data_IF_450724900396
#
_entry.id   IF_450724900396
#
_cell.length_a   1.000
_cell.length_b   1.000
_cell.length_c   1.000
_cell.angle_alpha   90.00
_cell.angle_beta   90.00
_cell.angle_gamma   90.00
#
_symmetry.space_group_name_H-M   'P 1'
#
loop_
_entity.id
_entity.type
_entity.pdbx_description
1 polymer ?
#
# COMPACT_ATOMS: atom_id res chain seq x y z
N UNK A 1 6.25 5.26 15.01
CA UNK A 1 6.84 6.72 15.38
C UNK A 1 8.07 6.34 15.82
N UNK A 2 9.24 5.74 15.61
CA UNK A 2 10.36 5.64 15.40
C UNK A 2 10.88 6.69 13.74
N UNK A 3 12.12 7.17 14.48
CA UNK A 3 12.67 7.78 13.38
C UNK A 3 13.48 7.44 12.54
N UNK A 4 13.60 7.47 10.91
CA UNK A 4 14.85 6.98 10.53
C UNK A 4 15.90 7.46 10.56
N UNK A 5 17.07 6.64 10.63
CA UNK A 5 16.95 5.44 9.69
C UNK A 5 16.19 4.17 10.67
N UNK A 6 15.73 3.27 10.36
CA UNK A 6 15.02 2.55 10.95
C UNK A 6 14.91 0.84 10.57
N UNK A 7 14.53 0.11 11.02
CA UNK A 7 14.30 -1.46 10.60
C UNK A 7 13.41 -2.32 11.60
N UNK A 8 12.73 -2.66 11.24
CA UNK A 8 12.02 -3.96 11.80
C UNK A 8 12.11 -5.16 11.00
N UNK A 9 12.39 -6.36 11.72
CA UNK A 9 11.60 -7.50 11.76
C UNK A 9 10.49 -7.88 11.47
N UNK A 10 9.93 -8.38 9.96
CA UNK A 10 8.49 -8.24 10.27
C UNK A 10 8.11 -10.22 9.90
N UNK A 11 8.67 -11.08 9.38
CA UNK A 11 9.04 -12.78 9.45
C UNK A 11 10.32 -13.08 9.87
N UNK A 12 10.57 -13.94 9.86
CA UNK A 12 11.40 -15.11 9.57
C UNK A 12 11.05 -16.22 9.93
N UNK A 13 11.15 -17.30 8.94
CA UNK A 13 10.44 -18.28 9.14
C UNK A 13 11.17 -19.02 7.56
N UNK A 14 10.48 -20.59 7.28
CA UNK A 14 10.59 -21.10 6.23
C UNK A 14 9.62 -20.99 5.04
N UNK A 15 9.75 -20.86 3.83
CA UNK A 15 9.12 -20.27 2.87
C UNK A 15 9.30 -21.48 1.63
N UNK A 16 8.76 -22.19 1.37
CA UNK A 16 9.07 -23.54 0.20
C UNK A 16 10.64 -24.39 0.28
N UNK A 17 10.58 -24.96 1.75
CA UNK A 17 11.48 -25.35 2.43
C UNK A 17 13.22 -24.33 1.83
N UNK A 18 12.77 -22.80 1.90
CA UNK A 18 14.27 -21.74 2.20
C UNK A 18 13.95 -20.77 3.30
N UNK A 19 14.75 -20.54 4.06
CA UNK A 19 14.68 -19.86 5.17
C UNK A 19 14.32 -18.31 4.86
N UNK A 20 13.74 -17.64 5.32
CA UNK A 20 13.38 -16.06 4.70
C UNK A 20 13.30 -15.65 6.01
N UNK A 21 13.84 -14.10 5.49
CA UNK A 21 13.78 -13.11 6.43
C UNK A 21 13.86 -12.07 5.77
N UNK A 22 12.05 -11.05 6.24
CA UNK A 22 11.79 -10.05 5.77
C UNK A 22 11.25 -8.90 6.60
N UNK A 23 11.99 -7.63 6.40
CA UNK A 23 12.39 -6.43 7.03
C UNK A 23 11.40 -5.04 6.40
N UNK A 24 10.65 -4.53 7.54
CA UNK A 24 10.57 -3.29 6.55
C UNK A 24 11.71 -2.22 7.20
N UNK A 25 11.86 -1.01 6.34
CA UNK A 25 12.66 0.16 6.53
C UNK A 25 12.78 0.99 5.95
N UNK A 26 13.32 2.31 6.69
CA UNK A 26 13.75 3.18 6.33
C UNK A 26 14.87 3.93 6.62
N UNK A 27 15.67 4.44 5.14
CA UNK A 27 17.30 4.53 5.11
C UNK A 27 17.53 6.55 5.54
N UNK A 28 16.39 7.06 4.72
CA UNK A 28 17.15 8.57 4.71
C UNK A 28 16.62 9.18 6.18
N UNK A 29 17.63 9.80 6.98
CA UNK A 29 17.30 10.68 7.97
C UNK A 29 16.22 11.15 7.67
N UNK A 30 15.29 11.32 9.47
CA UNK A 30 14.83 12.30 9.63
C UNK A 30 12.99 12.31 8.75
N UNK A 31 12.75 10.89 8.13
CA UNK A 31 11.36 10.48 7.71
C UNK A 31 10.83 9.24 8.90
N UNK A 32 9.57 9.50 8.22
CA UNK A 32 8.74 8.07 8.89
C UNK A 32 9.36 6.61 8.31
N UNK A 33 8.70 5.89 8.83
CA UNK A 33 9.01 4.34 8.61
C UNK A 33 7.89 4.05 7.21
N UNK A 34 6.91 5.01 6.88
CA UNK A 34 6.25 5.13 6.25
C UNK A 34 5.55 6.30 5.94
N UNK A 35 5.24 6.42 4.41
CA UNK A 35 4.76 7.50 3.85
C UNK A 35 3.01 8.07 4.63
N UNK A 36 3.03 9.30 4.00
CA UNK A 36 1.50 9.94 4.79
C UNK A 36 0.62 9.04 4.36
N UNK A 37 0.78 8.77 2.52
CA UNK A 37 -0.46 7.95 2.33
C UNK A 37 -0.75 6.88 2.66
N UNK A 38 0.50 6.08 3.42
CA UNK A 38 0.33 4.47 3.29
C UNK A 38 -0.81 3.54 4.10
N UNK A 39 -1.12 4.60 4.85
CA UNK A 39 -2.65 4.21 5.77
C UNK A 39 -3.70 4.45 5.08
N UNK A 40 -3.47 5.42 4.10
CA UNK A 40 -5.28 5.63 3.51
C UNK A 40 -6.01 4.65 3.33
N UNK A 41 -6.97 4.66 3.73
CA UNK A 41 -8.53 3.98 3.87
C UNK A 41 -9.10 4.34 2.24
N UNK A 42 -9.96 2.91 1.93
CA UNK A 42 -10.61 2.99 0.80
C UNK A 42 -11.93 3.29 0.64
N UNK A 43 -12.43 4.89 0.42
CA UNK A 43 -14.22 5.08 0.37
C UNK A 43 -14.75 4.82 -1.05
N UNK A 44 -15.81 5.00 -0.93
CA UNK A 44 -16.51 4.91 -2.38
C UNK A 44 -17.84 6.09 -1.57
N UNK A 45 -18.34 6.95 -2.96
CA UNK A 45 -19.01 7.98 -2.79
C UNK A 45 -19.35 8.72 -4.13
N UNK A 46 -20.40 8.43 -4.19
CA UNK A 46 -21.17 9.05 -5.48
C UNK A 46 -20.53 8.71 -6.60
N UNK A 47 -20.55 7.07 -7.00
CA UNK A 47 -19.24 6.73 -7.47
C UNK A 47 -17.97 7.04 -7.98
N UNK A 48 -17.63 7.94 -7.07
CA UNK A 48 -16.03 7.87 -6.67
C UNK A 48 -15.34 7.16 -5.98
N UNK A 49 -14.30 6.86 -6.16
CA UNK A 49 -12.81 5.83 -5.49
C UNK A 49 -12.26 6.75 -4.67
N UNK A 50 -12.10 7.22 -3.32
CA UNK A 50 -10.91 7.72 -2.82
C UNK A 50 -10.48 7.30 -2.08
N UNK A 51 -8.88 6.95 -1.90
CA UNK A 51 -8.33 6.98 -0.63
C UNK A 51 -7.64 8.22 0.20
N UNK A 52 -8.56 8.00 1.62
CA UNK A 52 -8.43 9.05 2.87
C UNK A 52 -7.99 8.37 3.44
N UNK A 53 -7.24 9.34 4.32
CA UNK A 53 -6.06 9.38 5.76
C UNK A 53 -7.09 8.72 6.85
N UNK A 54 -6.41 7.74 7.40
CA UNK A 54 -7.18 7.44 8.71
C UNK A 54 -7.52 8.85 9.79
N UNK A 55 -6.36 9.48 9.81
CA UNK A 55 -6.74 11.06 10.52
C UNK A 55 -7.53 12.06 9.33
N UNK A 56 -8.67 12.18 10.17
CA UNK A 56 -10.19 13.32 9.70
C UNK A 56 -9.22 15.01 9.44
N UNK A 57 -8.19 15.43 10.12
CA UNK A 57 -8.12 16.51 10.03
C UNK A 57 -7.11 17.01 9.53
N UNK A 58 -6.33 16.00 8.66
CA UNK A 58 -5.54 16.30 7.49
C UNK A 58 -6.35 16.47 5.81
N UNK A 59 -7.33 16.18 5.72
CA UNK A 59 -8.00 16.31 4.66
C UNK A 59 -9.18 17.40 4.58
N UNK A 60 -9.53 18.46 5.38
CA UNK A 60 -10.60 19.15 5.25
C UNK A 60 -11.61 18.71 5.22
N UNK A 61 -13.16 19.47 4.72
CA UNK A 61 -14.32 19.14 5.11
C UNK A 61 -14.99 18.10 3.80
N UNK A 62 -13.79 18.66 2.75
CA UNK A 62 -14.17 16.93 1.99
C UNK A 62 -13.66 15.87 2.44
N UNK A 63 -13.14 15.60 2.84
CA UNK A 63 -12.86 13.94 3.34
C UNK A 63 -13.23 13.63 4.94
N UNK A 64 -13.69 14.70 5.39
CA UNK A 64 -14.57 14.56 6.43
C UNK A 64 -16.28 13.77 5.84
N UNK A 65 -16.74 14.24 5.02
CA UNK A 65 -17.66 14.50 4.10
C UNK A 65 -17.92 12.87 3.32
N UNK A 66 -16.48 12.86 2.95
CA UNK A 66 -16.04 10.83 2.38
C UNK A 66 -16.33 9.95 3.30
N UNK A 67 -15.66 10.58 4.67
CA UNK A 67 -15.76 9.39 6.13
C UNK A 67 -17.88 9.34 6.56
N UNK A 68 -17.69 10.13 6.34
CA UNK A 68 -19.56 10.34 6.76
C UNK A 68 -20.49 9.54 6.37
N UNK A 69 -20.38 9.91 5.20
CA UNK A 69 -21.26 9.30 3.94
C UNK A 69 -20.78 8.29 3.08
N UNK A 70 -19.57 8.14 3.00
CA UNK A 70 -19.33 7.21 1.97
C UNK A 70 -19.01 5.70 2.43
N UNK A 71 -18.92 4.56 1.86
CA UNK A 71 -19.10 3.61 1.85
C UNK A 71 -17.50 2.99 2.22
N UNK A 72 -17.06 2.36 3.36
CA UNK A 72 -15.80 2.00 3.42
C UNK A 72 -15.72 0.61 2.43
N UNK A 73 -14.36 0.74 2.19
CA UNK A 73 -14.24 -0.61 1.19
C UNK A 73 -13.78 -1.87 2.46
N UNK A 74 -13.46 -1.36 3.52
CA UNK A 74 -12.74 -2.32 4.77
C UNK A 74 -11.16 -2.49 3.70
N UNK A 75 -10.16 -1.73 3.23
CA UNK A 75 -9.40 -2.04 3.14
C UNK A 75 -8.04 -0.84 2.71
N UNK A 76 -7.35 -0.53 3.30
CA UNK A 76 -6.02 0.50 3.53
C UNK A 76 -4.83 0.49 2.73
N UNK A 77 -4.21 1.04 1.88
CA UNK A 77 -3.30 1.13 0.87
C UNK A 77 -2.04 0.05 1.24
N UNK A 78 -1.38 0.12 2.78
CA UNK A 78 -0.50 -0.85 3.61
C UNK A 78 -1.12 -2.45 3.32
N UNK A 79 -2.38 -2.45 3.59
CA UNK A 79 -2.95 -4.03 3.73
C UNK A 79 -2.67 -4.44 2.21
N UNK A 80 -2.90 -3.57 1.22
CA UNK A 80 -3.45 -4.12 -0.09
C UNK A 80 -1.75 -4.23 -1.13
N UNK A 81 -0.88 -3.28 -0.21
CA UNK A 81 0.73 -3.51 -0.99
C UNK A 81 1.08 -4.43 0.04
N UNK A 82 1.36 -4.53 1.13
CA UNK A 82 1.76 -6.04 1.68
C UNK A 82 1.44 -6.89 0.80
N UNK A 83 0.10 -7.35 0.48
CA UNK A 83 -0.50 -8.61 0.02
C UNK A 83 0.25 -8.49 -1.55
N UNK A 84 0.85 -7.36 -2.07
CA UNK A 84 1.61 -7.38 -3.50
C UNK A 84 2.96 -7.78 -2.91
N UNK A 85 4.00 -7.65 -2.13
CA UNK A 85 4.91 -7.42 -1.56
C UNK A 85 5.03 -8.87 -1.18
N UNK A 86 4.30 -9.64 -0.33
CA UNK A 86 3.86 -11.18 0.19
C UNK A 86 3.84 -12.15 -1.27
N UNK A 87 3.18 -11.85 -2.41
CA UNK A 87 2.95 -12.32 -3.55
C UNK A 87 4.38 -12.30 -4.43
N UNK A 88 4.99 -11.31 -4.51
CA UNK A 88 6.33 -11.04 -5.14
C UNK A 88 7.08 -11.72 -4.44
N UNK A 89 7.48 -11.70 -3.36
CA UNK A 89 8.27 -12.66 -2.54
C UNK A 89 7.77 -14.22 -2.53
N UNK A 90 6.64 -14.65 -2.44
CA UNK A 90 6.72 -16.12 -2.75
C UNK A 90 6.85 -16.36 -4.59
N UNK A 91 6.74 -15.57 -5.36
CA UNK A 91 7.17 -15.41 -6.77
C UNK A 91 8.51 -15.92 -6.75
N UNK A 92 9.88 -15.07 -6.38
CA UNK A 92 10.93 -15.07 -6.43
C UNK A 92 11.22 -16.19 -5.84
N UNK A 93 10.96 -16.40 -4.37
CA UNK A 93 11.03 -18.11 -3.72
C UNK A 93 10.73 -18.97 -4.77
N UNK A 94 10.11 -18.65 -5.89
CA UNK A 94 9.66 -19.97 -6.33
C UNK A 94 10.41 -20.35 -7.67
N UNK A 95 10.49 -19.00 -8.00
CA UNK A 95 11.79 -19.37 -9.24
C UNK A 95 12.80 -19.41 -8.93
N UNK A 96 13.40 -19.78 -7.39
CA UNK A 96 14.65 -20.13 -6.94
C UNK A 96 15.59 -19.32 -6.30
N UNK A 97 15.29 -17.65 -6.92
CA UNK A 97 15.87 -16.39 -6.18
C UNK A 97 16.68 -16.62 -4.59
N UNK A 98 17.76 -16.09 -4.37
CA UNK A 98 18.61 -16.53 -3.36
C UNK A 98 19.24 -14.88 -3.24
N UNK A 99 19.70 -14.57 -2.03
CA UNK A 99 20.43 -13.72 -1.49
C UNK A 99 19.38 -12.32 -0.80
N UNK A 100 20.09 -11.24 -1.25
CA UNK A 100 19.33 -10.45 -0.67
C UNK A 100 18.83 -9.21 -1.47
N UNK A 101 17.64 -8.81 -1.37
CA UNK A 101 16.83 -7.68 -2.83
C UNK A 101 15.83 -7.00 -1.55
N UNK A 102 15.11 -5.58 -2.49
CA UNK A 102 14.03 -5.33 -1.92
C UNK A 102 13.22 -4.92 -2.65
N UNK A 103 12.15 -4.19 -2.07
CA UNK A 103 11.07 -3.99 -2.53
C UNK A 103 10.42 -2.32 -2.40
N UNK A 104 9.96 -2.18 -3.38
CA UNK A 104 10.13 -0.45 -2.63
C UNK A 104 8.59 0.29 -3.57
N UNK A 105 7.54 0.77 -2.71
CA UNK A 105 6.53 1.67 -3.30
C UNK A 105 6.69 2.90 -2.87
N UNK A 106 6.74 4.18 -3.64
CA UNK A 106 7.56 5.62 -3.26
C UNK A 106 5.93 5.83 -3.59
N UNK A 107 5.15 5.95 -4.41
CA UNK A 107 4.25 6.87 -4.94
C UNK A 107 3.03 6.46 -5.48
N UNK A 108 2.17 6.55 -5.19
CA UNK A 108 0.80 5.88 -5.80
C UNK A 108 0.13 7.06 -7.37
N UNK A 109 0.21 6.46 -8.41
CA UNK A 109 -0.57 7.62 -9.28
C UNK A 109 -1.19 6.69 -9.66
N UNK A 110 -1.93 5.57 -9.71
CA UNK A 110 -3.04 4.59 -9.84
C UNK A 110 -3.20 3.80 -9.03
N UNK A 111 -4.62 2.89 -9.21
CA UNK A 111 -5.15 1.72 -8.63
C UNK A 111 -4.03 0.72 -8.59
N UNK A 112 -3.48 0.60 -9.76
CA UNK A 112 -2.36 -0.55 -9.46
C UNK A 112 -1.22 -0.43 -8.78
N UNK A 113 -0.99 0.81 -8.52
CA UNK A 113 0.34 0.93 -7.73
C UNK A 113 0.15 1.15 -6.09
N UNK A 114 -0.92 0.47 -5.80
CA UNK A 114 -1.25 0.43 -4.69
C UNK A 114 -2.41 -1.16 -4.49
N UNK A 115 -1.72 -1.91 -5.68
CA UNK A 115 -2.53 -3.49 -5.52
C UNK A 115 -3.90 -3.19 -5.27
N UNK A 116 -4.73 -2.76 -6.14
CA UNK A 116 -6.37 -2.47 -6.40
C UNK A 116 -6.45 -2.57 -7.75
N UNK A 117 -7.42 -3.54 -7.40
CA UNK A 117 -8.21 -3.81 -9.65
C UNK A 117 -9.63 -2.95 -9.36
N UNK A 118 -9.82 -2.36 -10.23
CA UNK A 118 -11.20 -2.49 -10.38
C UNK A 118 -11.69 -2.57 -11.91
N UNK A 119 -12.89 -3.51 -11.65
CA UNK A 119 -13.59 -4.45 -12.35
C UNK A 119 -14.05 -3.80 -13.57
N UNK A 120 -14.29 -4.23 -14.77
CA UNK A 120 -13.99 -3.29 -16.19
C UNK A 120 -16.08 -2.54 -15.87
N UNK A 121 -16.71 -3.92 -15.14
CA UNK A 121 -18.08 -2.68 -15.69
C UNK A 121 -18.05 -1.81 -14.76
N UNK A 122 -17.14 -1.91 -13.08
CA UNK A 122 -17.65 -0.37 -12.38
C UNK A 122 -16.68 0.73 -12.84
N UNK A 123 -15.46 0.41 -14.00
CA UNK A 123 -14.52 1.27 -14.44
C UNK A 123 -15.36 2.21 -15.61
N UNK A 124 -16.12 1.21 -16.04
CA UNK A 124 -16.80 1.70 -17.47
C UNK A 124 -17.90 2.75 -16.75
N UNK A 125 -18.30 2.26 -15.81
CA UNK A 125 -19.35 3.18 -15.32
C UNK A 125 -18.96 4.23 -14.78
N UNK A 126 -17.58 4.40 -14.04
CA UNK A 126 -16.76 5.78 -13.36
C UNK A 126 -16.64 6.58 -14.62
N UNK A 127 -16.01 6.36 -15.46
CA UNK A 127 -15.49 6.81 -16.97
C UNK A 127 -16.47 7.27 -17.56
N UNK A 128 -17.83 6.72 -18.35
CA UNK A 128 -19.42 7.43 -18.59
C UNK A 128 -20.10 8.19 -17.44
N UNK A 129 -19.77 8.18 -16.04
CA UNK A 129 -20.50 9.25 -15.22
C UNK A 129 -19.80 10.02 -15.20
N UNK A 130 -18.26 10.49 -15.45
CA UNK A 130 -17.60 11.46 -15.47
C UNK A 130 -16.67 11.47 -13.69
N UNK A 131 -17.02 10.07 -13.42
CA UNK A 131 -16.33 10.04 -11.89
C UNK A 131 -15.41 9.68 -11.79
N UNK A 132 -14.31 9.94 -10.50
CA UNK A 132 -13.14 9.99 -10.63
C UNK A 132 -12.67 8.81 -9.60
N UNK A 133 -11.33 8.36 -9.78
CA UNK A 133 -10.57 7.47 -9.01
C UNK A 133 -9.40 8.15 -8.27
N UNK A 134 -9.69 8.00 -6.92
CA UNK A 134 -8.59 9.24 -6.07
C UNK A 134 -7.63 8.31 -5.51
N UNK A 135 -7.17 7.39 -5.40
CA UNK A 135 -5.96 6.53 -5.44
C UNK A 135 -4.55 6.89 -5.50
N UNK A 136 -4.26 7.92 -4.48
CA UNK A 136 -2.83 8.83 -5.40
C UNK A 136 -2.09 8.68 -4.24
N UNK A 137 -0.89 9.08 -3.78
CA UNK A 137 -0.14 9.95 -2.57
C UNK A 137 1.35 9.23 -2.01
N UNK A 138 1.61 9.86 -1.51
CA UNK A 138 3.18 9.64 -1.38
C UNK A 138 2.49 8.32 -0.36
N UNK A 139 3.49 6.99 -0.51
CA UNK A 139 3.64 6.08 -0.09
C UNK A 139 4.88 5.73 0.86
N UNK A 140 5.99 5.68 0.64
CA UNK A 140 6.99 5.44 1.22
C UNK A 140 7.00 4.44 1.67
N UNK A 141 7.06 3.23 1.00
CA UNK A 141 7.12 1.55 1.97
C UNK A 141 7.95 0.61 1.25
N UNK A 142 9.30 0.70 2.02
CA UNK A 142 10.46 -0.32 1.41
C UNK A 142 10.39 -1.54 2.55
N UNK A 143 10.83 -2.98 1.73
CA UNK A 143 10.48 -4.02 2.60
C UNK A 143 12.49 -5.03 1.97
N UNK A 144 13.16 -4.80 2.60
CA UNK A 144 13.82 -5.97 2.41
C UNK A 144 13.72 -7.42 2.77
N UNK A 145 14.11 -8.10 1.76
CA UNK A 145 13.75 -9.77 1.93
C UNK A 145 15.28 -10.21 1.64
N UNK A 146 15.60 -11.38 2.84
CA UNK A 146 16.71 -12.41 2.51
C UNK A 146 16.33 -13.98 2.44
N UNK A 147 16.77 -14.34 1.38
CA UNK A 147 16.84 -15.74 0.81
C UNK A 147 17.98 -16.55 1.03
N UNK A 148 17.82 -17.66 1.71
CA UNK A 148 19.09 -18.51 1.84
C UNK A 148 19.44 -19.44 0.55
#
# INVERSE_FOLDING_TARGET
DEKSPCKFLCFEGNLMNRRIKISVFEDEENKNLLGPAALNEIYVLDGNIYGIPGDIEKFGEEGKNIKEKGIKANLNFLYAISNYFAKEIENNVKEGQKGKFTFEIKMAKSPSDVNIMIKGRAKRFISNENKRIVLKGPVFMSVEVEIE
#
